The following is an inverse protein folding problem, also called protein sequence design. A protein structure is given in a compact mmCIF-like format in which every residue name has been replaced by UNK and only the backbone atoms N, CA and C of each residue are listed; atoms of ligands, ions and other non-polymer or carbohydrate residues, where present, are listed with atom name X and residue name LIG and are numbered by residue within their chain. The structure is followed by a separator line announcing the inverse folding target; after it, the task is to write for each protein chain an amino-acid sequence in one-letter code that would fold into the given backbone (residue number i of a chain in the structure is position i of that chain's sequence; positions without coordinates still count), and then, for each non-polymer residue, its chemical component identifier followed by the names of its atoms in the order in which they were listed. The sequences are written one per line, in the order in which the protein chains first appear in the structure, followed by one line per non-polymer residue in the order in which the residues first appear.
data_IF_959284220878
#
_entry.id   IF_959284220878
#
_cell.length_a   1.000
_cell.length_b   1.000
_cell.length_c   1.000
_cell.angle_alpha   90.00
_cell.angle_beta   90.00
_cell.angle_gamma   90.00
#
_symmetry.space_group_name_H-M   'P 1'
#
loop_
_entity.id
_entity.type
_entity.pdbx_description
1 polymer ?
#
# COMPACT_ATOMS: atom_id res chain seq x y z
N UNK A 1 7.78 -28.63 20.19
CA UNK A 1 7.82 -27.03 21.06
C UNK A 1 6.69 -26.20 19.82
N UNK A 2 6.51 -24.87 21.02
CA UNK A 2 4.90 -24.37 20.21
C UNK A 2 5.96 -23.19 18.96
N UNK A 3 6.56 -23.82 18.35
CA UNK A 3 6.94 -23.34 17.03
C UNK A 3 6.23 -22.17 16.70
N UNK A 4 4.83 -21.81 16.93
CA UNK A 4 3.51 -21.02 16.68
C UNK A 4 3.47 -20.16 18.09
N UNK A 5 4.25 -19.73 18.65
CA UNK A 5 4.54 -18.82 19.70
C UNK A 5 4.89 -17.66 18.92
N UNK A 6 3.66 -16.40 18.97
CA UNK A 6 4.34 -15.21 18.29
C UNK A 6 4.98 -14.29 19.39
N UNK A 7 5.66 -13.08 18.92
CA UNK A 7 6.05 -12.14 20.04
C UNK A 7 5.40 -11.27 20.24
N UNK A 8 5.68 -11.02 21.79
CA UNK A 8 4.73 -9.63 22.31
C UNK A 8 4.24 -9.07 21.66
N UNK A 9 5.66 -7.99 20.70
CA UNK A 9 5.26 -6.83 19.91
C UNK A 9 3.71 -7.61 18.75
N UNK A 10 4.12 -8.61 18.41
CA UNK A 10 3.06 -9.07 17.00
C UNK A 10 1.98 -8.61 17.74
N UNK A 11 1.30 -9.79 18.69
CA UNK A 11 -0.27 -9.69 18.79
C UNK A 11 -0.35 -8.59 19.33
N UNK A 12 -0.35 -7.55 19.89
CA UNK A 12 -0.57 -6.17 19.54
C UNK A 12 -0.55 -5.48 18.39
N UNK A 13 0.57 -5.58 17.21
CA UNK A 13 0.26 -5.31 16.47
C UNK A 13 -0.77 -5.86 15.29
N UNK A 14 -0.73 -7.27 15.30
CA UNK A 14 -1.80 -8.11 14.65
C UNK A 14 -2.97 -7.35 14.73
N UNK A 15 -4.04 -6.28 15.67
CA UNK A 15 -4.91 -5.81 16.30
C UNK A 15 -4.95 -4.72 14.79
N UNK A 16 -3.92 -4.25 14.93
CA UNK A 16 -3.62 -2.93 13.86
C UNK A 16 -3.45 -3.32 12.93
N UNK A 17 -3.09 -4.25 12.31
CA UNK A 17 -2.98 -4.76 10.98
C UNK A 17 -4.13 -5.59 10.75
N UNK A 18 -5.10 -6.10 11.27
CA UNK A 18 -6.25 -6.69 10.84
C UNK A 18 -6.95 -5.14 10.53
N UNK A 19 -7.14 -4.28 11.20
CA UNK A 19 -7.75 -3.19 10.54
C UNK A 19 -7.56 -2.45 9.69
N UNK A 20 -6.17 -2.20 9.79
CA UNK A 20 -5.75 -1.82 8.26
C UNK A 20 -5.78 -2.56 6.99
N UNK A 21 -6.11 -4.03 7.12
CA UNK A 21 -6.28 -4.60 6.06
C UNK A 21 -7.93 -4.89 5.67
N UNK A 22 -8.72 -4.79 6.56
CA UNK A 22 -9.89 -5.37 6.67
C UNK A 22 -10.92 -3.63 6.10
N UNK A 23 -10.15 -2.27 6.11
CA UNK A 23 -10.40 -1.06 5.96
C UNK A 23 -9.97 -1.11 4.35
N UNK A 24 -8.83 -1.43 4.34
CA UNK A 24 -8.02 -1.20 2.63
C UNK A 24 -8.85 -2.55 1.66
N UNK A 25 -9.04 -3.16 2.64
CA UNK A 25 -10.28 -4.19 1.55
C UNK A 25 -11.65 -3.71 1.10
N UNK A 26 -12.05 -2.91 2.11
CA UNK A 26 -13.41 -2.19 1.83
C UNK A 26 -14.24 -2.61 2.95
N UNK A 27 -15.50 -2.22 2.03
CA UNK A 27 -16.91 -2.18 2.77
C UNK A 27 -17.41 -3.46 3.23
N UNK A 28 -17.26 -4.63 2.26
CA UNK A 28 -17.53 -5.53 2.88
C UNK A 28 -16.33 -6.42 4.22
N UNK A 29 -15.59 -6.25 3.95
CA UNK A 29 -14.36 -6.48 5.09
C UNK A 29 -14.64 -6.08 6.31
N UNK A 30 -15.09 -4.72 6.36
CA UNK A 30 -15.92 -4.28 7.24
C UNK A 30 -17.01 -4.39 8.18
N UNK A 31 -17.74 -4.70 7.60
CA UNK A 31 -19.28 -5.37 7.49
C UNK A 31 -18.96 -6.94 8.49
N UNK A 32 -17.92 -7.88 7.51
CA UNK A 32 -17.63 -8.99 8.23
C UNK A 32 -16.83 -8.60 9.68
N UNK A 33 -16.09 -7.83 9.79
CA UNK A 33 -15.56 -7.14 10.90
C UNK A 33 -16.20 -7.21 11.99
N UNK A 34 -17.81 -7.29 12.00
CA UNK A 34 -19.11 -7.06 12.50
C UNK A 34 -18.98 -5.92 13.89
N UNK A 35 -18.88 -6.60 15.33
CA UNK A 35 -19.11 -5.59 16.35
C UNK A 35 -17.37 -4.87 16.92
N UNK A 36 -16.32 -5.33 16.20
CA UNK A 36 -15.41 -4.52 16.38
C UNK A 36 -15.14 -3.32 15.55
N UNK A 37 -16.06 -3.53 14.54
CA UNK A 37 -15.96 -1.89 13.76
C UNK A 37 -17.20 -1.15 14.02
N UNK A 38 -18.32 -1.58 14.29
CA UNK A 38 -19.77 -1.58 14.02
C UNK A 38 -20.38 -1.74 15.41
N UNK A 39 -20.80 -1.53 16.82
CA UNK A 39 -21.63 -1.64 17.72
C UNK A 39 -22.94 -2.02 17.35
N UNK A 40 -23.24 -2.98 18.14
CA UNK A 40 -24.51 -3.10 18.11
C UNK A 40 -25.65 -2.47 18.65
N UNK A 41 -26.81 -2.63 18.32
CA UNK A 41 -27.78 -1.69 18.64
C UNK A 41 -28.30 -2.26 19.92
N UNK A 42 -28.57 -1.22 20.48
CA UNK A 42 -29.28 -2.43 21.85
C UNK A 42 -30.71 -3.08 21.60
N UNK A 43 -31.35 -3.82 21.72
CA UNK A 43 -32.09 -4.70 21.46
C UNK A 43 -32.70 -5.19 20.53
N UNK A 44 -31.28 -4.99 18.97
CA UNK A 44 -31.59 -5.69 17.79
C UNK A 44 -31.62 -6.89 17.84
N UNK A 45 -32.29 -7.33 16.76
CA UNK A 45 -32.69 -8.29 15.99
C UNK A 45 -30.84 -8.90 15.04
N UNK A 46 -30.87 -9.79 15.33
CA UNK A 46 -29.75 -10.39 13.53
C UNK A 46 -30.34 -9.46 12.60
N UNK A 47 -31.17 -9.76 12.00
CA UNK A 47 -31.65 -9.51 10.93
C UNK A 47 -31.90 -7.25 10.89
N UNK A 48 -32.53 -7.14 12.26
CA UNK A 48 -32.22 -6.15 11.96
C UNK A 48 -30.78 -4.89 12.33
N UNK A 49 -30.15 -5.86 12.85
CA UNK A 49 -28.28 -5.10 12.77
C UNK A 49 -28.21 -5.33 11.47
N UNK A 50 -28.22 -6.42 10.58
CA UNK A 50 -28.01 -6.86 9.10
C UNK A 50 -28.19 -5.73 8.75
N UNK A 51 -29.64 -5.35 8.66
CA UNK A 51 -30.28 -4.42 7.94
C UNK A 51 -29.80 -2.50 8.32
N UNK A 52 -29.51 -2.39 9.46
CA UNK A 52 -28.53 -1.16 9.70
C UNK A 52 -27.31 -1.14 9.25
N UNK A 53 -26.08 -1.89 8.93
CA UNK A 53 -25.04 -2.23 8.56
C UNK A 53 -25.00 -2.37 7.25
N UNK A 54 -25.99 -2.45 6.55
CA UNK A 54 -26.33 -3.07 5.15
C UNK A 54 -26.38 -1.32 4.33
N UNK A 55 -26.98 -0.84 4.92
CA UNK A 55 -27.19 0.65 4.77
C UNK A 55 -26.26 1.57 4.51
N UNK A 56 -25.12 1.37 5.53
CA UNK A 56 -24.16 2.37 5.93
C UNK A 56 -23.58 2.58 4.28
N UNK A 57 -23.14 3.52 4.04
CA UNK A 57 -22.04 3.88 2.79
C UNK A 57 -20.71 4.20 3.50
N UNK A 58 -19.57 2.85 3.22
CA UNK A 58 -17.98 2.77 3.42
C UNK A 58 -17.39 3.82 2.09
N UNK A 59 -16.97 4.66 2.52
CA UNK A 59 -15.89 5.89 2.31
C UNK A 59 -14.33 5.38 2.01
N UNK A 60 -14.02 4.44 1.13
CA UNK A 60 -12.59 3.72 1.14
C UNK A 60 -11.34 4.71 0.82
N UNK A 61 -11.07 6.03 1.80
CA UNK A 61 -10.10 6.87 1.69
C UNK A 61 -8.96 6.21 1.82
N UNK A 62 -8.57 4.96 2.45
CA UNK A 62 -7.20 4.43 2.95
C UNK A 62 -6.44 3.94 1.34
N UNK A 63 -7.88 2.90 0.63
CA UNK A 63 -7.22 2.34 -0.53
C UNK A 63 -6.96 3.37 -1.57
N UNK A 64 -7.60 4.72 -1.73
CA UNK A 64 -7.22 5.90 -2.43
C UNK A 64 -6.00 6.56 -2.06
N UNK A 65 -5.84 7.25 -1.41
CA UNK A 65 -4.41 7.18 -0.79
C UNK A 65 -3.18 6.07 -0.84
N UNK A 66 -3.36 5.06 0.33
CA UNK A 66 -2.44 4.11 -0.79
C UNK A 66 -1.98 4.11 -2.18
N UNK A 67 -3.00 3.93 -2.97
CA UNK A 67 -3.07 3.70 -4.43
C UNK A 67 -2.21 5.23 -5.34
N UNK A 68 -2.72 5.99 -4.55
CA UNK A 68 -2.07 7.74 -5.03
C UNK A 68 -0.77 7.63 -4.60
N UNK A 69 -0.50 7.31 -3.58
CA UNK A 69 1.27 7.93 -2.71
C UNK A 69 1.86 6.77 -3.49
N UNK A 70 1.54 5.66 -3.85
CA UNK A 70 2.66 4.67 -4.73
C UNK A 70 2.52 4.85 -6.28
N UNK A 71 1.49 5.43 -6.57
CA UNK A 71 1.38 5.79 -7.54
C UNK A 71 2.64 7.56 -8.16
N UNK A 72 2.46 8.10 -7.00
CA UNK A 72 3.45 9.67 -7.12
C UNK A 72 4.91 9.01 -7.12
N UNK A 73 5.06 7.63 -6.04
CA UNK A 73 6.44 7.50 -6.11
C UNK A 73 6.97 6.65 -7.15
N UNK A 74 6.00 5.62 -8.09
CA UNK A 74 6.33 5.02 -9.18
C UNK A 74 6.00 6.01 -10.53
N UNK A 75 5.73 7.11 -10.88
CA UNK A 75 5.35 8.19 -11.27
C UNK A 75 6.46 8.35 -12.40
N UNK A 76 7.63 8.46 -12.22
CA UNK A 76 8.89 7.80 -12.91
C UNK A 76 8.95 6.22 -13.29
N UNK A 77 9.89 5.47 -14.20
CA UNK A 77 10.09 4.32 -13.71
C UNK A 77 11.38 4.13 -13.22
N UNK A 78 11.51 3.10 -12.19
CA UNK A 78 12.42 2.74 -10.83
C UNK A 78 13.90 3.15 -11.85
N UNK A 79 14.60 3.03 -11.73
CA UNK A 79 15.75 2.66 -12.04
C UNK A 79 16.80 1.97 -10.95
N UNK A 80 17.56 0.91 -11.53
CA UNK A 80 17.95 -0.10 -10.86
C UNK A 80 19.49 -0.40 -11.39
N UNK A 81 19.94 -0.02 -10.86
CA UNK A 81 21.90 0.33 -10.82
C UNK A 81 22.30 -1.27 -10.48
N UNK A 82 22.58 -2.39 -11.16
CA UNK A 82 22.96 -3.96 -10.66
C UNK A 82 24.13 -3.99 -11.83
N UNK A 83 24.87 -4.97 -11.09
CA UNK A 83 26.01 -5.85 -11.54
C UNK A 83 25.21 -6.41 -12.73
N UNK A 84 26.12 -6.45 -13.86
CA UNK A 84 25.73 -7.19 -15.36
C UNK A 84 25.06 -8.49 -14.87
N UNK A 85 25.56 -9.02 -14.16
CA UNK A 85 25.14 -11.05 -14.04
C UNK A 85 23.69 -10.78 -13.44
N UNK A 86 23.17 -9.60 -12.76
CA UNK A 86 21.88 -9.41 -11.91
C UNK A 86 20.76 -8.65 -12.54
N UNK A 87 21.39 -8.26 -13.38
CA UNK A 87 20.56 -7.62 -14.89
C UNK A 87 19.54 -8.43 -15.67
N UNK A 88 19.69 -9.33 -15.56
CA UNK A 88 18.51 -10.40 -16.14
C UNK A 88 17.42 -11.12 -15.40
N UNK A 89 17.58 -11.00 -14.10
CA UNK A 89 17.08 -10.94 -13.09
C UNK A 89 16.03 -10.12 -12.50
N UNK A 90 16.14 -8.86 -13.31
CA UNK A 90 15.08 -8.10 -13.12
C UNK A 90 13.71 -8.19 -13.47
N UNK A 91 13.77 -8.66 -14.53
CA UNK A 91 12.65 -9.17 -15.39
C UNK A 91 11.59 -10.47 -14.69
N UNK A 92 12.66 -10.91 -13.77
CA UNK A 92 11.85 -11.96 -12.90
C UNK A 92 12.51 -12.51 -11.44
N UNK A 93 11.76 -11.88 -10.57
CA UNK A 93 13.10 -11.48 -9.16
C UNK A 93 12.43 -12.93 -8.34
N UNK A 94 11.14 -13.05 -8.65
CA UNK A 94 10.37 -14.62 -7.81
C UNK A 94 10.29 -15.94 -8.14
N UNK A 95 11.13 -16.06 -9.65
CA UNK A 95 10.63 -17.29 -10.27
C UNK A 95 8.96 -17.21 -10.37
N UNK A 96 8.21 -16.31 -10.26
CA UNK A 96 6.54 -16.26 -11.14
C UNK A 96 6.31 -15.07 -12.02
N UNK A 97 7.47 -14.78 -13.07
CA UNK A 97 7.22 -13.71 -13.64
C UNK A 97 7.03 -12.54 -13.13
N UNK A 98 7.34 -11.71 -12.09
CA UNK A 98 7.06 -11.12 -11.61
C UNK A 98 8.13 -10.24 -12.11
N UNK A 99 8.22 -8.82 -12.40
CA UNK A 99 9.37 -7.72 -13.17
C UNK A 99 10.03 -7.11 -11.33
N UNK A 100 11.19 -6.89 -11.10
CA UNK A 100 11.64 -5.72 -10.03
C UNK A 100 10.86 -4.83 -9.72
N UNK A 101 10.33 -3.60 -11.25
CA UNK A 101 9.49 -2.82 -10.63
C UNK A 101 8.25 -3.13 -9.98
N UNK A 102 7.40 -4.47 -10.72
CA UNK A 102 5.86 -4.50 -9.71
C UNK A 102 6.28 -4.97 -8.60
N UNK A 103 7.18 -5.68 -8.22
CA UNK A 103 7.35 -6.33 -6.98
C UNK A 103 7.80 -4.65 -6.22
N UNK A 104 8.74 -3.96 -6.77
CA UNK A 104 9.07 -2.38 -5.70
C UNK A 104 7.52 -1.91 -5.46
N UNK A 105 6.66 -2.02 -6.50
CA UNK A 105 5.13 -1.66 -6.63
C UNK A 105 4.33 -1.82 -4.91
N UNK A 106 3.98 -3.21 -5.38
CA UNK A 106 3.54 -4.06 -4.05
C UNK A 106 4.18 -3.73 -3.12
N UNK A 107 5.76 -4.32 -3.32
CA UNK A 107 6.65 -3.94 -1.53
C UNK A 107 6.37 -2.83 -1.12
N UNK A 108 6.06 -1.36 -1.72
CA UNK A 108 6.01 -0.31 -1.09
C UNK A 108 4.22 -0.08 -0.77
N UNK A 109 3.81 -0.38 -1.45
CA UNK A 109 2.20 -0.23 -1.31
C UNK A 109 1.80 -1.17 0.44
N UNK A 110 2.50 -2.61 0.38
CA UNK A 110 2.37 -3.27 1.82
C UNK A 110 2.81 -2.77 3.28
N UNK A 111 4.33 -1.85 2.46
CA UNK A 111 5.16 -0.75 4.15
C UNK A 111 3.89 0.15 3.90
N UNK A 112 3.31 1.09 2.97
CA UNK A 112 2.36 2.03 3.29
C UNK A 112 1.27 1.96 4.14
N UNK A 113 0.89 -0.11 3.71
CA UNK A 113 -0.30 0.06 4.82
C UNK A 113 -0.16 -0.67 5.74
N UNK A 114 1.12 -1.36 6.15
CA UNK A 114 1.08 -2.10 7.13
C UNK A 114 2.22 -1.95 8.16
N UNK A 115 3.27 -0.84 7.44
CA UNK A 115 4.35 -0.27 7.94
C UNK A 115 5.53 -1.34 8.44
N UNK A 116 5.26 -2.52 7.66
CA UNK A 116 6.10 -3.28 7.31
C UNK A 116 6.12 -4.54 6.32
N UNK A 117 7.03 -5.02 5.60
CA UNK A 117 6.93 -6.41 4.67
C UNK A 117 8.25 -6.78 5.66
N UNK A 118 8.04 -8.10 5.10
CA UNK A 118 9.39 -9.04 5.23
C UNK A 118 9.66 -9.77 3.65
N UNK A 119 10.85 -9.54 3.76
CA UNK A 119 11.61 -10.74 1.87
C UNK A 119 12.87 -11.21 2.70
N UNK A 120 12.57 -12.90 2.25
CA UNK A 120 13.82 -13.39 2.16
C UNK A 120 14.31 -13.98 0.31
N UNK A 121 16.05 -13.73 0.66
CA UNK A 121 16.33 -13.91 -0.25
C UNK A 121 16.85 -14.97 -0.41
N UNK A 122 16.34 -16.07 -1.33
CA UNK A 122 16.32 -17.32 -1.50
C UNK A 122 17.09 -18.05 -2.71
N UNK A 123 17.61 -19.47 -2.79
CA UNK A 123 18.08 -19.78 -3.95
C UNK A 123 17.57 -21.30 -4.29
N UNK A 124 16.94 -21.07 -5.76
CA UNK A 124 16.26 -22.33 -5.93
C UNK A 124 17.20 -23.90 -5.91
N UNK A 125 16.53 -24.88 -5.21
CA UNK A 125 17.23 -26.05 -5.07
C UNK A 125 17.25 -26.85 -5.63
N UNK A 126 16.29 -26.85 -6.94
CA UNK A 126 16.55 -27.04 -8.88
C UNK A 126 15.59 -26.72 -9.02
N UNK A 127 16.61 -26.66 -10.63
CA UNK A 127 15.92 -25.69 -11.53
C UNK A 127 16.00 -26.87 -12.70
N UNK A 128 14.80 -26.91 -13.10
CA UNK A 128 14.23 -27.70 -14.36
C UNK A 128 14.69 -27.23 -15.58
N UNK A 129 15.04 -26.04 -16.08
CA UNK A 129 15.81 -25.29 -16.90
C UNK A 129 16.75 -24.26 -16.76
N UNK A 130 17.95 -24.06 -16.31
CA UNK A 130 18.43 -22.53 -16.48
C UNK A 130 19.44 -22.62 -15.51
N UNK A 131 20.40 -21.88 -15.13
CA UNK A 131 21.00 -20.82 -13.94
C UNK A 131 20.24 -20.87 -12.72
N UNK A 132 21.14 -22.04 -11.37
CA UNK A 132 20.34 -21.67 -10.21
C UNK A 132 21.00 -20.23 -9.95
N UNK A 133 19.86 -19.42 -9.73
CA UNK A 133 19.60 -18.19 -9.04
C UNK A 133 19.21 -17.16 -8.15
N UNK A 134 19.47 -16.52 -7.74
CA UNK A 134 18.57 -16.41 -6.18
C UNK A 134 17.58 -15.43 -6.55
N UNK A 135 15.92 -15.30 -5.49
CA UNK A 135 14.98 -14.90 -6.22
C UNK A 135 14.42 -14.36 -4.53
N UNK A 136 13.00 -13.78 -5.12
CA UNK A 136 12.93 -12.82 -3.68
C UNK A 136 11.97 -13.77 -2.93
N UNK A 137 10.89 -13.56 -1.86
CA UNK A 137 10.16 -14.49 -1.16
C UNK A 137 9.41 -13.38 -0.52
N UNK A 138 8.35 -12.62 -0.80
CA UNK A 138 7.81 -11.99 0.25
C UNK A 138 6.70 -12.57 1.34
N UNK A 139 6.56 -11.54 2.85
CA UNK A 139 6.06 -12.09 3.71
C UNK A 139 5.37 -11.19 4.44
N UNK A 140 3.97 -10.88 4.35
CA UNK A 140 3.17 -9.93 5.13
C UNK A 140 3.97 -9.58 6.49
N UNK A 141 3.17 -8.43 7.09
CA UNK A 141 3.69 -8.44 8.22
C UNK A 141 2.62 -9.52 8.83
N UNK A 142 1.52 -9.75 9.06
CA UNK A 142 0.60 -10.81 9.80
C UNK A 142 1.70 -12.21 9.47
N UNK A 143 2.51 -12.72 8.65
CA UNK A 143 2.98 -13.55 8.29
C UNK A 143 4.27 -14.23 9.12
N UNK A 144 5.43 -12.68 9.84
CA UNK A 144 6.23 -12.80 10.08
C UNK A 144 5.91 -12.85 11.60
N UNK A 145 5.42 -14.06 12.29
CA UNK A 145 5.36 -14.17 13.71
C UNK A 145 6.50 -13.90 15.07
N UNK A 146 7.36 -13.74 14.79
CA UNK A 146 8.40 -14.16 15.48
C UNK A 146 10.33 -13.64 15.07
N UNK A 147 10.74 -13.39 15.24
CA UNK A 147 12.51 -12.74 15.11
C UNK A 147 12.92 -12.73 16.55
N UNK A 148 14.00 -12.74 15.73
CA UNK A 148 15.39 -12.14 17.44
C UNK A 148 16.71 -11.81 16.71
N UNK A 149 17.03 -10.84 17.38
CA UNK A 149 18.22 -10.23 17.28
C UNK A 149 19.21 -10.30 18.00
N UNK A 150 20.43 -10.69 18.18
CA UNK A 150 21.77 -10.54 19.09
C UNK A 150 22.61 -9.96 18.43
N UNK A 151 23.13 -8.83 19.68
CA UNK A 151 24.03 -8.13 19.29
C UNK A 151 25.71 -8.62 19.15
N UNK A 152 26.19 -9.18 17.78
CA UNK A 152 27.27 -9.49 17.22
C UNK A 152 28.40 -8.28 16.81
N UNK A 153 29.56 -7.65 17.65
CA UNK A 153 30.20 -7.12 17.30
C UNK A 153 29.86 -5.25 17.68
N UNK A 154 28.79 -5.44 17.58
CA UNK A 154 28.30 -3.95 17.62
C UNK A 154 27.04 -3.79 16.51
N UNK A 155 26.57 -4.99 16.18
CA UNK A 155 25.91 -5.19 14.59
C UNK A 155 24.77 -5.82 15.48
N UNK A 156 23.60 -5.40 15.39
CA UNK A 156 21.85 -6.16 15.73
C UNK A 156 21.86 -7.14 14.19
N UNK A 157 22.61 -8.52 14.84
CA UNK A 157 22.30 -9.32 13.90
C UNK A 157 21.16 -10.69 13.96
N UNK A 158 20.32 -10.64 12.77
CA UNK A 158 18.89 -11.82 13.08
C UNK A 158 19.87 -13.28 13.16
N UNK A 159 18.99 -13.64 14.17
CA UNK A 159 19.40 -15.26 14.50
C UNK A 159 18.25 -16.16 14.82
N UNK A 160 17.00 -15.41 14.55
CA UNK A 160 15.74 -16.09 14.68
C UNK A 160 14.81 -15.14 13.88
N UNK A 161 14.05 -15.98 12.63
CA UNK A 161 12.48 -15.65 11.77
C UNK A 161 11.79 -16.89 11.71
N UNK A 162 10.80 -16.54 12.13
CA UNK A 162 9.78 -17.78 12.03
C UNK A 162 8.48 -17.10 11.34
N UNK A 163 8.40 -17.58 10.28
CA UNK A 163 7.48 -16.94 8.76
C UNK A 163 6.09 -18.57 9.12
N UNK A 164 5.16 -17.71 8.95
CA UNK A 164 3.66 -18.58 8.79
C UNK A 164 3.37 -18.57 7.10
N UNK A 165 3.20 -19.94 6.82
CA UNK A 165 3.05 -20.30 5.57
C UNK A 165 1.45 -21.09 5.03
N UNK A 166 1.33 -20.91 3.75
CA UNK A 166 -0.09 -21.89 3.65
C UNK A 166 0.35 -22.43 2.10
N UNK A 167 0.77 -23.30 2.25
CA UNK A 167 1.27 -24.02 0.69
C UNK A 167 0.01 -24.78 0.80
N UNK A 168 -0.56 -25.11 -0.58
CA UNK A 168 -1.72 -25.52 -0.92
C UNK A 168 -1.43 -26.87 -1.79
N UNK A 169 -2.20 -28.10 -1.53
CA UNK A 169 -1.75 -29.47 -1.56
C UNK A 169 -3.25 -29.72 -2.40
N UNK A 170 -3.11 -30.51 -3.84
CA UNK A 170 -4.42 -31.02 -4.27
C UNK A 170 -4.89 -32.25 -3.02
N UNK A 171 -6.19 -32.22 -2.92
CA UNK A 171 -7.18 -33.37 -1.76
C UNK A 171 -6.69 -34.98 -2.89
N UNK A 172 -6.56 -35.39 -2.37
CA UNK A 172 -6.62 -36.66 -3.19
C UNK A 172 -7.48 -37.69 -3.30
N UNK A 173 -9.02 -36.70 -2.68
CA UNK A 173 -10.08 -37.51 -3.23
C UNK A 173 -10.91 -36.59 -4.44
N UNK A 174 -10.44 -35.54 -4.73
CA UNK A 174 -11.14 -34.41 -5.30
C UNK A 174 -9.70 -33.32 -6.58
N UNK A 175 -9.69 -33.76 -7.58
CA UNK A 175 -8.31 -33.03 -8.07
C UNK A 175 -8.54 -31.68 -8.04
N UNK A 176 -9.84 -31.53 -8.06
CA UNK A 176 -10.48 -29.98 -8.16
C UNK A 176 -10.25 -28.91 -6.67
N UNK A 177 -10.09 -29.86 -5.49
CA UNK A 177 -10.11 -29.24 -4.46
C UNK A 177 -8.60 -28.92 -4.08
N UNK A 178 -8.39 -27.82 -3.55
CA UNK A 178 -7.23 -27.15 -3.20
C UNK A 178 -7.47 -27.27 -1.74
N UNK A 179 -6.73 -28.28 -0.73
CA UNK A 179 -6.46 -27.33 0.77
C UNK A 179 -5.20 -26.57 1.38
N UNK A 180 -5.62 -25.71 1.58
CA UNK A 180 -4.41 -25.00 2.28
C UNK A 180 -3.60 -25.19 3.66
N UNK A 181 -2.69 -25.22 3.80
CA UNK A 181 -1.90 -26.31 5.23
C UNK A 181 -0.75 -25.40 5.97
N UNK A 182 -1.20 -25.13 7.00
CA UNK A 182 -0.50 -24.44 7.79
C UNK A 182 1.09 -24.49 8.04
N UNK A 183 1.92 -24.06 8.08
CA UNK A 183 2.90 -24.24 8.19
C UNK A 183 3.98 -23.48 8.87
N UNK A 184 5.01 -23.71 9.39
CA UNK A 184 6.10 -22.62 10.00
C UNK A 184 7.16 -23.19 9.12
N UNK A 185 8.00 -22.10 8.85
CA UNK A 185 9.40 -22.12 8.04
C UNK A 185 10.52 -21.37 9.49
N UNK A 186 11.09 -21.81 9.81
CA UNK A 186 11.95 -20.88 11.14
C UNK A 186 13.53 -21.04 10.39
N UNK A 187 13.59 -19.87 10.72
CA UNK A 187 15.25 -19.72 9.92
C UNK A 187 16.01 -19.58 11.16
N UNK A 188 17.17 -19.87 11.36
CA UNK A 188 18.05 -19.73 12.54
C UNK A 188 19.48 -19.88 12.28
N UNK A 189 20.14 -18.93 12.94
CA UNK A 189 21.56 -18.35 12.94
C UNK A 189 22.15 -19.12 14.23
N UNK A 190 22.77 -19.98 13.91
CA UNK A 190 23.65 -20.62 15.16
C UNK A 190 25.39 -20.80 15.06
N UNK A 191 25.72 -20.33 15.90
CA UNK A 191 27.27 -20.58 15.31
C UNK A 191 27.62 -20.19 14.53
N UNK A 192 26.80 -19.38 13.86
CA UNK A 192 27.20 -18.68 12.32
C UNK A 192 26.94 -19.40 11.32
N UNK A 193 26.15 -20.23 11.76
CA UNK A 193 25.27 -21.26 10.08
C UNK A 193 24.23 -20.85 10.16
N UNK A 194 23.63 -20.32 9.07
CA UNK A 194 22.22 -20.38 8.96
C UNK A 194 21.44 -21.47 8.54
N UNK A 195 20.16 -21.78 8.78
CA UNK A 195 19.95 -23.36 8.60
C UNK A 195 18.14 -22.56 8.54
N UNK A 196 17.26 -23.59 7.43
CA UNK A 196 16.11 -23.41 7.67
C UNK A 196 15.12 -24.96 8.10
N UNK A 197 14.44 -25.23 8.97
CA UNK A 197 13.56 -26.11 8.74
C UNK A 197 12.28 -26.02 9.11
N UNK A 198 11.21 -26.48 8.19
CA UNK A 198 10.45 -26.49 7.84
C UNK A 198 8.99 -27.32 9.00
N UNK A 199 8.07 -26.62 9.75
CA UNK A 199 7.37 -27.48 10.49
C UNK A 199 5.59 -27.32 10.50
N UNK A 200 5.00 -28.86 10.44
CA UNK A 200 3.85 -28.63 9.91
C UNK A 200 2.97 -29.73 11.40
N UNK A 201 1.67 -29.33 11.19
CA UNK A 201 1.18 -29.93 12.50
C UNK A 201 0.91 -31.35 12.06
N UNK A 202 1.25 -32.19 13.00
CA UNK A 202 1.11 -33.67 13.02
C UNK A 202 -0.40 -34.21 13.62
N UNK A 203 -0.56 -34.96 12.38
CA UNK A 203 -2.10 -35.58 12.69
C UNK A 203 -2.41 -36.60 14.14
N UNK A 204 -1.47 -36.95 15.38
CA UNK A 204 -2.00 -37.33 15.62
C UNK A 204 -1.71 -36.74 17.50
N UNK A 205 -0.69 -35.40 17.67
CA UNK A 205 -0.43 -34.43 18.62
C UNK A 205 -1.16 -33.45 18.08
N UNK A 206 -1.70 -32.40 17.37
CA UNK A 206 -2.26 -31.31 17.00
C UNK A 206 -1.24 -30.79 16.89
N UNK A 207 0.08 -30.98 17.45
CA UNK A 207 1.25 -29.81 17.47
C UNK A 207 2.08 -29.62 16.62
N UNK A 208 3.04 -28.80 16.53
CA UNK A 208 4.12 -28.26 15.32
C UNK A 208 5.18 -29.42 15.14
N UNK A 209 5.15 -30.23 14.23
CA UNK A 209 6.77 -30.91 14.20
C UNK A 209 7.42 -30.79 13.21
N UNK A 210 9.18 -31.04 13.46
CA UNK A 210 10.04 -30.78 12.16
C UNK A 210 9.39 -31.65 10.67
N UNK A 211 8.77 -30.86 9.88
CA UNK A 211 8.93 -31.52 7.90
C UNK A 211 9.71 -31.82 7.65
N UNK A 212 10.25 -32.66 6.87
CA UNK A 212 11.32 -32.69 6.05
C UNK A 212 12.94 -32.64 6.37
N UNK A 213 13.88 -32.29 5.91
CA UNK A 213 15.15 -32.49 6.16
C UNK A 213 15.55 -30.85 6.89
N UNK A 214 16.17 -30.75 7.54
CA UNK A 214 16.86 -29.05 7.76
C UNK A 214 17.91 -28.61 6.67
N UNK A 215 17.53 -27.43 6.45
CA UNK A 215 18.33 -27.27 4.90
C UNK A 215 19.42 -26.35 5.99
N UNK A 216 20.78 -26.25 5.17
CA UNK A 216 21.43 -25.55 4.94
C UNK A 216 21.78 -25.06 3.90
N UNK A 217 21.73 -23.18 3.80
CA UNK A 217 22.09 -22.88 2.18
C UNK A 217 22.88 -22.66 2.09
N UNK A 218 23.94 -22.91 0.82
CA UNK A 218 25.34 -22.35 0.56
C UNK A 218 25.67 -21.98 -0.66
N UNK A 219 26.50 -20.97 -0.27
CA UNK A 219 26.74 -19.95 -1.31
C UNK A 219 28.21 -20.94 -1.48
N UNK A 220 28.53 -21.38 -2.82
CA UNK A 220 29.92 -21.78 -2.92
C UNK A 220 30.79 -23.02 -2.46
N UNK A 221 29.65 -23.50 -1.96
CA UNK A 221 29.95 -24.64 -1.08
C UNK A 221 30.09 -24.50 0.47
N UNK A 222 30.04 -22.92 0.92
CA UNK A 222 30.03 -22.35 1.92
C UNK A 222 28.96 -22.25 2.75
N UNK A 223 28.45 -22.59 4.15
CA UNK A 223 27.39 -21.89 4.65
C UNK A 223 27.16 -20.61 5.05
N UNK A 224 25.86 -20.09 4.74
CA UNK A 224 25.70 -18.98 4.99
C UNK A 224 25.66 -18.08 6.53
N UNK A 225 26.71 -17.07 6.46
CA UNK A 225 26.92 -16.44 8.19
C UNK A 225 26.17 -15.87 8.63
N UNK A 226 24.82 -15.56 7.92
CA UNK A 226 23.69 -14.64 8.27
C UNK A 226 22.75 -15.38 7.64
N UNK A 227 21.22 -14.77 8.17
CA UNK A 227 19.97 -14.85 7.65
C UNK A 227 19.70 -13.39 6.42
N UNK A 228 19.82 -14.53 5.24
CA UNK A 228 19.33 -13.36 4.35
C UNK A 228 17.84 -12.76 4.02
N UNK A 229 17.41 -12.38 4.84
CA UNK A 229 16.03 -12.14 5.09
C UNK A 229 16.10 -10.32 5.92
N UNK A 230 15.19 -9.53 4.97
CA UNK A 230 15.38 -7.94 5.26
C UNK A 230 13.71 -7.72 5.88
N UNK A 231 13.56 -6.50 6.47
CA UNK A 231 12.61 -6.09 7.52
C UNK A 231 12.61 -4.85 6.23
N UNK A 232 11.39 -4.84 5.11
CA UNK A 232 11.21 -3.70 4.79
C UNK A 232 10.17 -2.59 5.46
N UNK A 233 10.51 -1.12 6.05
CA UNK A 233 9.52 -0.65 6.70
C UNK A 233 9.84 0.79 5.62
N UNK A 234 8.79 1.81 6.49
CA UNK A 234 8.61 3.31 5.65
C UNK A 234 9.38 4.00 6.13
N UNK A 235 10.05 3.78 7.33
CA UNK A 235 11.63 4.87 7.69
C UNK A 235 12.74 3.62 7.36
N UNK A 236 13.44 4.26 7.75
CA UNK A 236 14.97 3.07 7.79
C UNK A 236 14.56 2.17 8.80
N UNK A 237 16.02 0.71 7.83
CA UNK A 237 15.42 -0.46 8.02
C UNK A 237 15.66 -0.87 9.31
N UNK A 238 14.35 -1.38 10.09
CA UNK A 238 14.15 -1.87 11.64
C UNK A 238 13.91 -3.16 11.63
N UNK A 239 14.35 -3.88 12.33
CA UNK A 239 13.82 -5.02 12.92
C UNK A 239 12.88 -5.12 13.83
N UNK A 240 12.52 -3.60 14.23
CA UNK A 240 11.32 -3.57 14.79
C UNK A 240 10.38 -2.69 14.36
N UNK A 241 9.26 -3.26 15.21
CA UNK A 241 7.54 -3.07 14.13
C UNK A 241 7.27 -1.77 14.19
N UNK A 242 6.91 -0.68 13.10
CA UNK A 242 6.91 0.34 13.23
C UNK A 242 4.95 0.81 12.89
N UNK A 243 4.64 1.52 13.43
CA UNK A 243 3.31 1.68 13.41
C UNK A 243 2.99 2.31 11.57
N UNK A 244 1.41 1.73 11.25
CA UNK A 244 1.31 1.90 9.54
C UNK A 244 1.17 3.43 9.50
N UNK A 245 1.92 3.95 8.36
CA UNK A 245 1.90 5.34 8.12
C UNK A 245 0.21 6.02 7.96
N UNK A 246 -0.28 5.50 7.79
CA UNK A 246 -1.68 5.84 7.55
C UNK A 246 -2.80 5.08 8.50
N UNK A 247 -2.06 4.97 9.59
CA UNK A 247 -3.24 4.54 10.75
C UNK A 247 -4.58 5.50 11.18
N UNK A 248 -4.08 6.61 11.42
CA UNK A 248 -4.84 7.15 11.35
C UNK A 248 -5.92 7.64 10.67
N UNK A 249 -5.74 7.47 8.78
CA UNK A 249 -6.70 7.65 7.96
C UNK A 249 -7.99 6.59 8.05
N UNK A 250 -7.07 4.89 8.77
CA UNK A 250 -8.11 4.17 9.09
C UNK A 250 -9.24 4.21 10.01
N UNK A 251 -8.39 4.40 10.93
CA UNK A 251 -9.46 4.89 12.22
C UNK A 251 -10.57 6.38 11.68
N UNK A 252 -10.26 7.54 11.67
CA UNK A 252 -11.57 8.37 10.64
C UNK A 252 -12.11 7.46 9.86
N UNK A 253 -11.94 6.74 8.81
CA UNK A 253 -12.89 6.16 7.96
C UNK A 253 -13.55 5.16 8.62
N UNK A 254 -13.15 4.69 9.70
CA UNK A 254 -13.66 3.51 10.37
C UNK A 254 -15.19 4.55 11.85
N UNK A 255 -14.72 5.63 11.91
CA UNK A 255 -15.52 6.61 12.74
C UNK A 255 -16.47 6.97 11.53
N UNK A 256 -16.14 7.71 10.26
CA UNK A 256 -17.24 8.07 9.23
C UNK A 256 -17.75 6.64 8.71
N UNK A 257 -17.68 5.64 8.62
CA UNK A 257 -18.40 4.17 8.53
C UNK A 257 -19.44 4.60 9.33
N UNK A 258 -19.10 4.09 11.03
CA UNK A 258 -20.52 4.21 12.09
C UNK A 258 -21.39 5.48 12.19
N UNK A 259 -20.56 6.37 11.94
CA UNK A 259 -21.74 8.05 11.16
C UNK A 259 -22.57 7.66 10.29
N UNK A 260 -21.87 7.25 9.16
CA UNK A 260 -22.65 6.62 8.11
C UNK A 260 -24.01 5.50 8.20
N UNK A 261 -23.95 4.34 8.96
CA UNK A 261 -25.24 3.57 9.37
C UNK A 261 -26.14 4.36 9.85
N UNK A 262 -25.52 5.29 10.97
CA UNK A 262 -26.45 6.01 12.13
C UNK A 262 -27.50 6.67 11.11
N UNK A 263 -26.84 7.72 9.85
CA UNK A 263 -27.40 8.61 9.02
C UNK A 263 -28.29 7.75 8.41
N UNK A 264 -28.11 6.72 7.48
CA UNK A 264 -28.75 5.71 6.83
C UNK A 264 -29.50 5.37 7.08
N UNK A 265 -29.72 5.09 8.48
CA UNK A 265 -30.97 4.60 9.17
C UNK A 265 -31.59 5.54 9.98
N UNK A 266 -31.17 6.69 9.99
CA UNK A 266 -32.26 7.83 10.81
C UNK A 266 -32.98 7.96 9.24
N UNK A 267 -32.05 8.37 8.11
CA UNK A 267 -33.25 8.50 6.66
C UNK A 267 -34.02 7.65 6.46
N UNK A 268 -33.95 6.06 6.56
CA UNK A 268 -34.82 5.30 6.71
C UNK A 268 -35.74 5.36 7.73
N UNK A 269 -35.67 5.79 8.79
CA UNK A 269 -36.86 5.89 9.46
C UNK A 269 -37.62 7.05 9.43
N UNK A 270 -37.24 8.59 8.82
CA UNK A 270 -37.87 9.59 7.95
C UNK A 270 -38.92 9.30 7.27
N UNK A 271 -38.04 8.62 6.61
CA UNK A 271 -38.70 8.12 5.32
C UNK A 271 -40.38 6.82 5.44
N UNK A 272 -40.21 6.46 6.39
CA UNK A 272 -41.31 5.32 6.77
C UNK A 272 -41.78 5.66 7.92
N UNK A 273 -42.47 6.44 8.52
CA UNK A 273 -42.94 6.95 9.51
C UNK A 273 -44.17 6.01 10.05
N UNK A 274 -43.93 5.61 11.26
CA UNK A 274 -44.83 4.48 12.31
C UNK A 274 -45.59 5.00 12.54
N UNK A 275 -47.48 4.01 11.46
CA UNK A 275 -48.45 4.19 12.44
C UNK A 275 -48.80 3.61 13.83
N UNK A 276 -49.57 4.84 14.53
CA UNK A 276 -49.67 3.95 15.81
C UNK A 276 -51.38 4.19 15.68
N UNK A 277 -52.09 3.46 16.54
CA UNK A 277 -53.39 3.25 16.98
C UNK A 277 -53.14 3.06 18.33
N UNK A 278 -54.04 4.02 19.18
CA UNK A 278 -54.73 3.70 20.32
C UNK A 278 -56.01 3.59 20.56
N UNK A 279 -56.29 3.00 21.58
CA UNK A 279 -58.20 2.46 21.84
C UNK A 279 -58.73 1.95 20.93
N UNK A 280 -58.25 0.90 20.40
CA UNK A 280 -59.04 -0.09 19.53
C UNK A 280 -59.92 -0.71 20.24
N UNK A 281 -61.23 -0.65 19.54
CA UNK A 281 -62.32 -1.36 20.16
C UNK A 281 -62.28 -3.20 19.81
N UNK A 282 -61.88 -3.94 21.00
CA UNK A 282 -61.69 -5.07 20.97
C UNK A 282 -62.48 -6.24 20.11
N UNK A 283 -61.20 -6.49 18.97
CA UNK A 283 -61.62 -7.68 18.45
C UNK A 283 -60.69 -8.51 19.20
N UNK A 284 -60.64 -10.09 19.39
CA UNK A 284 -60.45 -10.93 19.41
C UNK A 284 -59.13 -11.07 18.33
N UNK A 285 -57.68 -11.29 18.82
CA UNK A 285 -56.68 -11.59 17.87
C UNK A 285 -56.35 -10.79 16.85
N UNK A 286 -55.01 -10.97 16.79
CA UNK A 286 -54.00 -10.53 16.09
C UNK A 286 -54.21 -9.87 14.49
N UNK A 287 -55.65 -9.20 14.34
CA UNK A 287 -55.75 -8.60 13.19
C UNK A 287 -54.42 -7.67 12.55
N UNK A 288 -53.77 -7.81 11.91
CA UNK A 288 -52.62 -7.22 11.07
C UNK A 288 -53.42 -5.92 10.82
N UNK A 289 -52.94 -4.93 11.66
CA UNK A 289 -53.52 -3.09 10.62
C UNK A 289 -52.84 -3.22 9.26
N UNK A 290 -53.93 -2.74 8.14
CA UNK A 290 -53.54 -2.61 7.24
C UNK A 290 -53.51 -1.46 6.64
N UNK A 291 -52.63 -0.40 6.45
CA UNK A 291 -51.87 0.91 6.07
C UNK A 291 -52.48 0.85 4.20
N UNK A 292 -53.52 1.27 3.59
CA UNK A 292 -54.08 1.53 2.44
C UNK A 292 -54.91 2.84 1.94
N UNK A 293 -54.86 3.42 1.20
CA UNK A 293 -56.07 4.43 0.59
C UNK A 293 -57.46 3.92 0.79
N UNK A 294 -57.54 2.35 0.76
CA UNK A 294 -59.30 2.07 0.79
C UNK A 294 -59.61 0.73 2.67
N UNK A 295 -58.82 1.66 3.44
CA UNK A 295 -58.64 0.92 4.77
C UNK A 295 -59.28 1.84 6.14
N UNK A 296 -60.00 1.53 6.64
CA UNK A 296 -60.84 2.18 7.64
C UNK A 296 -60.58 1.94 9.13
N UNK A 297 -59.81 2.34 9.89
CA UNK A 297 -60.00 2.09 11.38
C UNK A 297 -60.81 2.75 12.57
N UNK A 298 -61.60 1.67 12.94
CA UNK A 298 -62.50 1.48 13.72
C UNK A 298 -61.88 2.12 15.09
N UNK A 299 -62.07 3.31 15.37
CA UNK A 299 -61.57 3.63 17.40
C UNK A 299 -62.73 3.59 18.35
N UNK A 300 -62.36 3.91 19.52
CA UNK A 300 -62.94 4.03 20.36
C UNK A 300 -63.06 5.40 20.53
N UNK A 301 -64.44 6.04 21.75
CA UNK A 301 -64.50 7.62 21.92
C UNK A 301 -63.03 8.07 22.33
N UNK A 302 -62.33 7.37 23.02
CA UNK A 302 -61.05 7.86 23.72
C UNK A 302 -60.01 7.34 22.57
N UNK A 303 -60.18 7.28 21.25
CA UNK A 303 -59.06 6.21 20.71
C UNK A 303 -58.51 7.40 19.71
N UNK A 304 -57.26 7.11 19.89
CA UNK A 304 -56.42 8.07 18.51
C UNK A 304 -55.36 7.17 17.41
N UNK A 305 -55.51 8.03 16.56
CA UNK A 305 -54.81 7.07 15.50
C UNK A 305 -53.74 8.68 14.78
N UNK A 306 -51.98 8.13 14.83
CA UNK A 306 -51.45 8.87 13.93
C UNK A 306 -50.24 8.58 13.57
N UNK A 307 -49.62 8.95 13.01
CA UNK A 307 -48.19 8.78 12.76
C UNK A 307 -47.05 9.00 12.95
N UNK A 308 -46.25 8.57 13.89
CA UNK A 308 -45.28 8.29 14.43
C UNK A 308 -43.84 9.24 14.14
N UNK A 309 -43.63 10.37 13.59
CA UNK A 309 -43.06 11.07 12.49
C UNK A 309 -41.67 11.13 13.90
N UNK A 310 -40.59 10.49 13.07
CA UNK A 310 -39.10 10.95 13.07
C UNK A 310 -39.02 12.39 13.06
N UNK A 311 -38.19 12.90 14.49
CA UNK A 311 -38.19 14.63 14.09
C UNK A 311 -37.11 15.40 13.30
N UNK A 312 -35.92 14.24 12.70
CA UNK A 312 -34.97 14.58 12.48
C UNK A 312 -34.21 15.85 12.54
N UNK A 313 -34.44 16.02 13.75
CA UNK A 313 -33.31 17.45 14.64
C UNK A 313 -31.62 16.84 14.55
N UNK A 314 -31.62 15.82 15.04
CA UNK A 314 -30.18 15.21 14.86
C UNK A 314 -29.31 15.13 13.58
N UNK A 315 -30.38 14.83 12.08
CA UNK A 315 -29.84 14.56 11.16
C UNK A 315 -28.57 15.23 10.26
N UNK A 316 -29.31 16.90 10.82
CA UNK A 316 -28.25 17.73 10.44
C UNK A 316 -26.86 17.49 11.18
N UNK A 317 -26.47 17.33 12.32
CA UNK A 317 -25.39 17.28 13.17
C UNK A 317 -24.72 16.02 12.68
N UNK A 318 -25.24 15.04 12.06
CA UNK A 318 -24.88 13.73 11.94
C UNK A 318 -24.23 14.34 10.43
N UNK A 319 -25.06 14.90 9.24
CA UNK A 319 -24.41 15.30 7.74
C UNK A 319 -23.45 16.12 8.11
N UNK A 320 -23.16 16.91 9.02
CA UNK A 320 -21.98 18.00 9.59
C UNK A 320 -20.22 17.26 10.13
N UNK A 321 -20.99 16.17 10.73
CA UNK A 321 -20.31 15.05 11.25
C UNK A 321 -20.02 14.52 10.40
N UNK A 322 -20.20 13.96 8.93
CA UNK A 322 -19.72 13.44 7.90
C UNK A 322 -18.96 14.10 7.43
N UNK A 323 -19.42 15.64 6.81
CA UNK A 323 -18.58 16.43 6.42
C UNK A 323 -17.36 16.48 6.75
N UNK A 324 -17.15 17.16 7.55
CA UNK A 324 -15.95 16.87 9.07
C UNK A 324 -15.04 15.86 9.11
N UNK A 325 -15.60 14.94 8.84
CA UNK A 325 -14.52 13.79 8.94
C UNK A 325 -14.00 13.38 7.34
N UNK A 326 -14.64 13.45 6.28
CA UNK A 326 -14.98 13.62 4.88
C UNK A 326 -13.77 14.33 4.84
N UNK A 327 -13.62 15.91 5.17
CA UNK A 327 -12.49 16.81 5.41
C UNK A 327 -11.03 16.67 5.84
N UNK A 328 -11.34 15.85 6.77
CA UNK A 328 -10.12 15.28 7.37
C UNK A 328 -9.79 13.89 6.56
N UNK A 329 -10.01 13.12 6.29
CA UNK A 329 -9.61 12.38 5.68
C UNK A 329 -8.83 12.67 4.25
N UNK A 330 -9.76 14.03 3.63
CA UNK A 330 -9.10 14.25 2.62
C UNK A 330 -7.81 15.01 2.90
N UNK A 331 -7.34 15.36 3.88
CA UNK A 331 -6.29 16.79 4.69
C UNK A 331 -5.35 15.48 4.98
N UNK A 332 -5.78 14.10 5.36
CA UNK A 332 -4.54 13.13 6.12
C UNK A 332 -4.47 12.52 4.47
N UNK A 333 -4.90 12.51 3.67
CA UNK A 333 -4.77 11.09 2.73
C UNK A 333 -4.62 12.62 1.01
N UNK A 334 -5.29 13.28 1.32
CA UNK A 334 -5.21 13.81 -0.37
C UNK A 334 -4.66 14.59 -0.58
N UNK A 335 -4.00 15.48 0.16
CA UNK A 335 -3.19 16.93 0.71
C UNK A 335 -1.88 16.23 0.38
N UNK A 336 -1.96 14.94 0.09
CA UNK A 336 -0.28 14.25 -0.65
C UNK A 336 -0.48 14.49 -2.13
N UNK A 337 -1.60 14.50 -2.79
CA UNK A 337 -2.01 14.02 -4.02
C UNK A 337 -2.55 15.06 -5.14
N UNK A 338 -3.24 15.84 -4.52
CA UNK A 338 -4.45 17.19 -4.90
C UNK A 338 -2.97 18.76 -5.34
N UNK A 339 -2.79 19.01 -6.65
CA UNK A 339 -2.90 20.73 -6.56
C UNK A 339 -3.69 20.87 -6.32
N UNK A 340 -3.82 21.99 -5.26
CA UNK A 340 -5.05 22.63 -4.70
C UNK A 340 -5.13 23.78 -5.47
N UNK A 341 -6.61 24.01 -6.38
CA UNK A 341 -6.89 25.00 -6.82
C UNK A 341 -5.64 26.42 -6.45
N UNK A 342 -4.83 26.86 -6.78
CA UNK A 342 -4.78 28.09 -6.48
C UNK A 342 -5.70 29.19 -5.84
N UNK A 343 -5.93 29.46 -4.87
CA UNK A 343 -6.71 30.66 -4.39
C UNK A 343 -5.83 32.02 -4.59
N UNK A 344 -6.22 32.60 -5.40
CA UNK A 344 -5.85 34.03 -6.23
C UNK A 344 -4.82 34.99 -5.42
N UNK A 345 -4.47 34.33 -4.04
CA UNK A 345 -4.02 35.59 -3.43
C UNK A 345 -2.46 34.84 -2.71
N UNK A 346 -1.97 33.57 -2.89
CA UNK A 346 -0.62 33.11 -2.20
C UNK A 346 0.28 33.33 -2.90
N UNK A 347 1.62 33.53 -2.64
CA UNK A 347 2.59 33.88 -3.08
C UNK A 347 3.46 32.40 -3.50
N UNK A 348 3.98 32.38 -4.70
CA UNK A 348 4.65 31.34 -5.09
C UNK A 348 5.37 30.28 -4.24
N UNK A 349 6.25 31.41 -3.81
CA UNK A 349 7.20 30.81 -1.90
C UNK A 349 6.00 30.11 -0.86
N UNK A 350 4.96 30.80 -0.79
CA UNK A 350 4.14 29.98 0.28
C UNK A 350 3.68 29.12 -0.16
N UNK A 351 3.24 29.07 -1.64
CA UNK A 351 2.99 27.44 -2.30
C UNK A 351 3.94 26.61 -2.21
N UNK A 352 5.13 26.60 -2.51
CA UNK A 352 6.36 26.02 -2.16
C UNK A 352 6.75 25.15 -1.26
N UNK A 353 6.80 26.62 -0.27
CA UNK A 353 7.29 26.12 1.36
C UNK A 353 5.56 25.30 2.00
N UNK A 354 4.70 25.07 1.69
CA UNK A 354 3.69 24.72 1.90
C UNK A 354 3.78 23.23 1.19
N UNK A 355 4.39 22.95 -0.14
CA UNK A 355 4.20 21.43 -0.73
C UNK A 355 5.20 21.11 -0.06
N UNK A 356 6.46 21.36 0.19
CA UNK A 356 7.90 20.91 0.13
C UNK A 356 7.71 20.53 1.92
N UNK A 357 6.87 20.62 3.42
CA UNK A 357 6.31 19.95 3.91
C UNK A 357 5.10 18.47 3.55
N UNK A 358 4.15 18.90 2.76
CA UNK A 358 3.38 18.11 2.35
C UNK A 358 4.19 16.58 1.58
N UNK A 359 5.18 16.77 1.01
CA UNK A 359 6.09 15.89 0.33
C UNK A 359 7.15 15.04 1.27
N UNK A 360 7.80 15.89 2.23
CA UNK A 360 8.28 15.08 2.87
C UNK A 360 8.29 14.35 3.62
N UNK A 361 6.97 13.47 4.06
CA UNK A 361 6.86 12.14 4.60
C UNK A 361 6.50 10.97 3.27
N UNK A 362 6.22 11.42 2.06
CA UNK A 362 6.26 10.79 0.56
C UNK A 362 8.10 10.01 0.30
N UNK A 363 8.98 11.56 0.62
CA UNK A 363 9.69 11.33 -0.14
C UNK A 363 10.78 10.52 1.10
N UNK A 364 10.29 10.84 2.35
CA UNK A 364 10.76 9.66 3.44
C UNK A 364 10.85 8.51 3.33
N UNK A 365 9.53 7.90 2.86
CA UNK A 365 9.14 6.72 2.10
C UNK A 365 9.85 6.42 1.08
N UNK A 366 10.07 7.05 -0.15
CA UNK A 366 11.08 6.55 -1.15
C UNK A 366 12.38 6.79 -0.55
N UNK A 367 12.75 7.60 -0.33
CA UNK A 367 14.22 6.99 0.46
C UNK A 367 14.43 5.85 1.09
N UNK A 368 13.52 5.46 1.85
CA UNK A 368 13.54 3.74 2.99
C UNK A 368 13.62 2.94 2.07
N UNK A 369 12.22 3.16 0.82
CA UNK A 369 12.47 1.83 -0.16
C UNK A 369 13.42 1.71 -0.79
N UNK A 370 14.17 3.17 -1.44
CA UNK A 370 15.31 2.72 -2.08
C UNK A 370 16.49 2.26 -1.52
N UNK A 371 16.90 2.27 -0.05
CA UNK A 371 17.67 1.65 0.36
C UNK A 371 17.14 0.36 0.86
N UNK A 372 16.32 -0.10 1.01
CA UNK A 372 15.60 -1.42 1.63
C UNK A 372 15.50 -2.40 0.64
N UNK A 373 14.82 -1.94 -1.36
CA UNK A 373 15.19 -2.45 -2.28
C UNK A 373 16.71 -2.45 -2.78
N UNK A 374 17.76 -1.91 -2.60
CA UNK A 374 18.91 -1.54 -2.73
C UNK A 374 19.50 -2.92 -2.05
N UNK A 375 19.16 -2.87 -0.82
CA UNK A 375 19.84 -4.20 0.14
C UNK A 375 19.53 -5.85 -0.17
N UNK A 376 18.15 -5.42 -0.71
CA UNK A 376 18.00 -6.74 -1.58
C UNK A 376 18.66 -7.19 -2.46
N UNK A 377 18.70 -6.00 -3.13
CA UNK A 377 19.65 -6.39 -4.77
C UNK A 377 21.06 -6.87 -4.72
N UNK A 378 21.67 -6.01 -3.44
CA UNK A 378 23.36 -6.59 -2.97
C UNK A 378 23.37 -7.71 -2.84
N UNK A 379 22.05 -8.58 -2.13
CA UNK A 379 21.99 -9.89 -1.42
C UNK A 379 22.12 -10.95 -2.81
N UNK A 380 20.97 -10.76 -3.39
CA UNK A 380 21.04 -11.37 -4.20
C UNK A 380 22.30 -11.29 -5.33
N UNK A 381 22.80 -10.08 -5.71
CA UNK A 381 24.02 -9.57 -6.48
C UNK A 381 25.30 -10.62 -5.74
N UNK A 382 25.24 -10.72 -4.27
CA UNK A 382 26.82 -11.26 -3.46
C UNK A 382 26.26 -12.43 -3.57
N UNK A 383 24.79 -13.65 -3.40
CA UNK A 383 24.93 -14.80 -3.58
C UNK A 383 25.75 -15.54 -4.63
N UNK A 384 25.46 -15.09 -5.93
CA UNK A 384 26.19 -15.22 -7.30
C UNK A 384 27.36 -14.99 -8.05
N UNK A 385 27.61 -13.90 -7.09
CA UNK A 385 29.38 -13.11 -6.92
C UNK A 385 30.33 -13.16 -6.50
N UNK A 386 31.14 -12.63 -6.58
CA UNK A 386 33.02 -12.77 -5.82
C UNK A 386 32.91 -11.98 -4.51
N UNK A 387 32.45 -11.33 -4.76
CA UNK A 387 32.06 -9.96 -3.57
C UNK A 387 32.14 -10.74 -1.80
N UNK A 388 33.05 -10.45 -0.84
CA UNK A 388 33.07 -10.80 0.13
C UNK A 388 31.86 -10.71 1.36
N UNK A 389 31.46 -9.77 1.37
CA UNK A 389 29.75 -9.38 1.53
C UNK A 389 29.00 -8.49 0.45
N UNK A 390 27.45 -8.92 1.39
CA UNK A 390 26.67 -7.98 0.56
C UNK A 390 26.72 -6.88 0.35
N UNK A 391 27.82 -6.05 1.32
CA UNK A 391 27.46 -4.43 0.96
C UNK A 391 28.87 -4.23 0.06
N UNK A 392 29.64 -5.39 -0.15
CA UNK A 392 30.95 -4.98 -1.14
C UNK A 392 30.16 -5.24 -2.33
N UNK A 393 28.63 -5.52 -3.39
CA UNK A 393 28.20 -5.28 -4.02
C UNK A 393 27.65 -3.94 -4.63
N UNK A 394 27.80 -3.20 -5.80
CA UNK A 394 27.47 -2.33 -6.14
C UNK A 394 25.92 -2.58 -6.78
N UNK A 395 24.72 -2.63 -5.54
CA UNK A 395 23.38 -1.91 -6.13
C UNK A 395 22.61 -1.15 -5.72
N UNK A 396 21.98 -0.29 -6.35
CA UNK A 396 21.47 0.52 -5.97
C UNK A 396 20.17 0.81 -6.68
N UNK A 397 18.81 1.60 -6.26
CA UNK A 397 17.80 1.46 -6.22
C UNK A 397 17.83 3.27 -6.39
N UNK A 398 16.56 3.83 -7.40
CA UNK A 398 16.74 5.29 -8.04
C UNK A 398 15.39 5.31 -7.76
N UNK A 399 14.06 5.57 -7.07
CA UNK A 399 12.62 6.14 -7.25
C UNK A 399 12.50 7.37 -7.39
N UNK A 400 11.24 7.88 -7.91
CA UNK A 400 10.68 9.51 -7.71
C UNK A 400 10.64 10.05 -6.52
N UNK A 401 11.57 11.06 -6.40
CA UNK A 401 11.46 11.95 -5.23
C UNK A 401 10.96 13.55 -5.23
N UNK A 402 10.39 13.62 -6.91
CA UNK A 402 10.15 14.58 -7.50
C UNK A 402 8.37 14.50 -7.53
N UNK A 403 8.01 14.99 -6.73
CA UNK A 403 6.04 14.68 -6.40
C UNK A 403 5.86 16.12 -6.96
N UNK A 404 6.30 17.26 -6.96
CA UNK A 404 6.04 18.30 -8.22
C UNK A 404 6.17 18.53 -9.34
N UNK A 405 5.25 18.59 -10.07
CA UNK A 405 5.50 18.70 -11.31
C UNK A 405 5.14 20.12 -11.90
N UNK A 406 6.38 21.21 -11.61
CA UNK A 406 6.52 22.32 -11.81
C UNK A 406 7.55 22.08 -13.12
N UNK A 407 6.30 21.90 -14.16
CA UNK A 407 6.77 21.72 -15.83
C UNK A 407 7.73 23.47 -15.90
N UNK A 408 9.46 23.23 -15.92
CA UNK A 408 10.09 24.47 -16.38
C UNK A 408 9.39 24.99 -16.95
N UNK A 409 9.55 26.54 -16.78
CA UNK A 409 8.96 27.29 -17.79
C UNK A 409 9.61 27.86 -19.25
N UNK A 410 8.60 27.90 -20.21
CA UNK A 410 10.24 28.27 -21.01
C UNK A 410 11.14 29.27 -21.49
N UNK A 411 10.84 30.30 -20.27
CA UNK A 411 11.87 30.93 -19.76
C UNK A 411 13.27 30.87 -19.25
N UNK A 412 12.47 30.05 -18.16
CA UNK A 412 13.75 28.93 -17.14
C UNK A 412 14.90 28.41 -18.40
N UNK A 413 14.02 27.52 -19.25
CA UNK A 413 14.64 26.39 -19.92
C UNK A 413 16.04 27.41 -21.38
N UNK A 414 15.57 28.50 -21.28
CA UNK A 414 15.79 29.92 -22.05
C UNK A 414 17.46 29.72 -21.42
N UNK A 415 16.98 30.35 -20.48
CA UNK A 415 18.15 30.67 -19.00
C UNK A 415 19.44 29.70 -19.28
N UNK A 416 18.90 28.47 -19.19
CA UNK A 416 19.10 27.14 -18.98
C UNK A 416 20.59 27.07 -20.30
N UNK A 417 20.04 26.83 -21.44
CA UNK A 417 20.50 27.09 -22.50
C UNK A 417 21.48 28.25 -23.13
N UNK A 418 21.33 29.67 -22.72
CA UNK A 418 21.95 30.73 -22.50
C UNK A 418 23.25 30.18 -21.58
N UNK A 419 23.64 29.38 -20.54
CA UNK A 419 24.03 29.50 -19.45
C UNK A 419 24.70 28.20 -19.84
N UNK A 420 24.24 27.02 -20.58
CA UNK A 420 24.97 26.14 -21.47
C UNK A 420 25.83 27.04 -22.64
N UNK A 421 25.28 27.96 -23.50
CA UNK A 421 26.01 28.21 -24.64
C UNK A 421 27.31 29.31 -24.31
N UNK A 422 27.49 30.14 -22.79
CA UNK A 422 28.18 30.98 -22.04
C UNK A 422 29.45 29.57 -21.53
N UNK A 423 29.23 28.41 -21.54
CA UNK A 423 30.23 27.28 -21.00
C UNK A 423 29.89 27.72 -19.44
N UNK A 424 28.96 28.14 -18.73
CA UNK A 424 29.03 28.37 -17.87
C UNK A 424 28.08 26.91 -16.66
N UNK A 425 27.54 25.75 -17.37
CA UNK A 425 27.38 24.96 -16.68
C UNK A 425 27.68 23.62 -17.80
N UNK A 426 27.70 22.44 -17.34
CA UNK A 426 28.16 20.99 -18.43
C UNK A 426 26.52 21.01 -19.12
N UNK A 427 27.06 20.22 -20.57
CA UNK A 427 25.81 19.71 -20.97
C UNK A 427 24.63 18.64 -20.33
N UNK A 428 25.88 18.00 -19.36
CA UNK A 428 25.28 16.90 -18.10
C UNK A 428 24.52 17.35 -17.49
N UNK A 429 24.80 18.83 -17.23
CA UNK A 429 23.65 19.69 -16.17
C UNK A 429 22.83 20.15 -16.72
N UNK A 430 22.78 20.47 -18.18
CA UNK A 430 21.55 21.24 -19.11
C UNK A 430 20.56 20.30 -19.05
N UNK A 431 21.28 18.82 -19.27
CA UNK A 431 20.08 17.68 -19.83
C UNK A 431 19.03 17.58 -18.37
N UNK A 432 20.24 17.51 -17.25
CA UNK A 432 19.46 17.04 -16.05
C UNK A 432 18.22 17.91 -15.97
N UNK A 433 18.38 19.54 -16.21
CA UNK A 433 17.51 20.59 -15.84
C UNK A 433 16.41 20.08 -16.51
N UNK A 434 16.79 19.69 -18.24
CA UNK A 434 15.26 19.13 -18.74
C UNK A 434 14.17 17.93 -18.74
N UNK A 435 15.29 17.22 -17.59
CA UNK A 435 14.52 15.99 -17.38
C UNK A 435 13.53 16.36 -16.21
N UNK A 436 14.15 17.07 -15.23
CA UNK A 436 14.01 17.52 -14.08
C UNK A 436 12.63 18.23 -14.28
N UNK A 437 12.98 19.24 -15.28
CA UNK A 437 11.85 20.47 -16.17
C UNK A 437 10.78 19.53 -17.14
N UNK A 438 10.94 18.45 -17.48
CA UNK A 438 9.72 17.45 -18.02
C UNK A 438 9.99 17.91 -19.18
N UNK A 439 11.07 17.88 -19.85
CA UNK A 439 10.87 18.72 -21.43
C UNK A 439 11.97 17.50 -21.82
N UNK A 440 12.79 16.71 -21.24
CA UNK A 440 13.51 15.65 -21.98
C UNK A 440 12.45 14.37 -21.55
N UNK A 441 13.43 13.29 -22.12
CA UNK A 441 12.98 12.37 -21.78
C UNK A 441 13.50 11.16 -20.58
N UNK A 442 12.79 10.54 -19.59
CA UNK A 442 12.93 9.67 -18.40
C UNK A 442 13.55 9.14 -18.85
N UNK A 443 14.65 8.43 -17.99
CA UNK A 443 15.61 6.73 -18.39
C UNK A 443 16.33 7.14 -19.55
N UNK A 444 16.79 8.39 -19.85
CA UNK A 444 18.14 8.70 -20.63
C UNK A 444 18.91 10.00 -20.17
N UNK A 445 20.55 8.88 -20.15
CA UNK A 445 21.18 9.57 -19.93
C UNK A 445 22.03 10.37 -21.00
N UNK A 446 22.22 11.65 -20.29
CA UNK A 446 22.74 12.77 -21.07
C UNK A 446 24.25 12.63 -22.13
N UNK A 447 24.68 10.90 -21.66
CA UNK A 447 25.55 10.61 -22.55
C UNK A 447 25.15 9.58 -23.68
N UNK A 448 24.20 8.99 -23.34
CA UNK A 448 23.15 8.39 -24.83
C UNK A 448 22.42 9.30 -25.47
N UNK A 449 21.57 10.08 -24.92
CA UNK A 449 21.27 11.36 -25.49
C UNK A 449 22.36 12.29 -26.48
N UNK A 450 23.29 12.38 -26.41
CA UNK A 450 24.21 13.08 -27.11
C UNK A 450 24.87 12.14 -28.01
N UNK A 451 25.07 10.50 -27.94
CA UNK A 451 25.67 9.58 -28.90
C UNK A 451 23.91 9.71 -30.15
N UNK A 452 23.00 9.14 -29.41
CA UNK A 452 21.74 9.88 -30.26
C UNK A 452 22.11 10.72 -31.08
N UNK A 453 22.19 12.09 -30.87
CA UNK A 453 21.99 13.33 -31.31
C UNK A 453 23.22 12.88 -32.44
N UNK A 454 24.82 12.41 -31.77
CA UNK A 454 25.37 12.10 -32.88
C UNK A 454 25.43 11.11 -34.06
N UNK A 455 24.40 10.40 -33.85
CA UNK A 455 24.33 9.30 -34.91
C UNK A 455 22.65 9.99 -36.08
N UNK A 456 22.45 10.99 -35.62
CA UNK A 456 21.40 11.64 -36.28
C UNK A 456 22.40 12.24 -37.80
N UNK A 457 21.93 11.72 -38.96
CA UNK A 457 22.49 12.48 -40.14
C UNK A 457 22.31 13.99 -39.35
N UNK A 458 23.17 15.09 -40.53
CA UNK A 458 23.08 16.53 -40.00
C UNK A 458 21.82 16.83 -41.33
N UNK A 459 21.13 16.54 -40.84
CA UNK A 459 20.20 17.31 -41.83
C UNK A 459 18.44 17.51 -41.16
N UNK A 460 19.00 18.70 -40.87
CA UNK A 460 17.56 19.36 -40.33
C UNK A 460 17.79 20.79 -40.93
N UNK A 461 17.36 21.08 -41.96
CA UNK A 461 17.68 22.96 -42.56
C UNK A 461 17.76 23.85 -41.79
N UNK A 462 18.51 24.92 -41.61
CA UNK A 462 17.77 25.91 -40.92
C UNK A 462 16.14 26.46 -40.94
N UNK A 463 15.37 26.85 -40.19
CA UNK A 463 14.72 27.23 -39.95
C UNK A 463 14.48 28.13 -41.38
N UNK A 464 13.38 28.14 -42.52
CA UNK A 464 13.49 29.15 -43.11
C UNK A 464 12.41 30.17 -42.66
N UNK A 465 13.39 31.77 -43.39
CA UNK A 465 12.96 32.41 -42.83
C UNK A 465 11.39 33.00 -43.90
N UNK A 466 10.67 32.88 -43.49
CA UNK A 466 9.22 33.19 -44.81
C UNK A 466 8.87 34.71 -43.99
N UNK A 467 9.68 35.58 -44.69
CA UNK A 467 9.65 36.89 -44.88
C UNK A 467 8.43 37.26 -45.14
N UNK A 468 7.11 37.22 -44.03
CA UNK A 468 5.74 37.60 -44.60
C UNK A 468 6.07 39.48 -45.05
N UNK A 469 5.20 38.99 -46.07
CA UNK A 469 5.11 40.27 -46.95
C UNK A 469 3.93 40.77 -46.75
N UNK A 470 3.80 41.50 -45.57
CA UNK A 470 2.30 42.12 -45.48
C UNK A 470 2.09 43.20 -46.39
N UNK A 471 1.39 42.77 -47.88
CA UNK A 471 1.01 43.70 -48.57
C UNK A 471 -0.28 44.79 -48.20
N UNK A 472 0.60 45.86 -48.26
CA UNK A 472 -0.27 46.82 -47.58
C UNK A 472 -1.28 47.22 -48.76
N UNK A 473 -2.83 46.64 -49.03
CA UNK A 473 -3.20 47.38 -49.92
C UNK A 473 -3.85 49.19 -49.60
N UNK A 474 -3.49 49.72 -50.73
CA UNK A 474 -3.68 51.32 -49.84
C UNK A 474 -5.46 50.93 -50.88
N UNK A 475 -6.70 51.84 -50.26
CA UNK A 475 -7.79 52.44 -50.25
C UNK A 475 -8.54 52.63 -49.08
#
# INVERSE_FOLDING_TARGET
MPVNTPRTEYDDASKVWRRMRDVNAGRDAVIKGGEIYTPKLPAASPSAQAAYTNRGNFYNALRRTVTGLVGGIFQRAPRFDVPSRVQPWLDDVTLTHVTMTAFSLEATSEVLLMGRLGVLVELALTVTDGEQRPYLVSYTAENVINWRTTNLNGDDVLTLVVLREYPTELDDSDPFKVNSIEQYRVLTLVAGVYTQQLYRKADHSGDFEPYGEQITPLRRGEPLSFIPFTFLAPSYASVGIKEPPLVDLANISLSEWRNSCDHEQGLHLLALPTPYVSGMKGGSDDSILQIGPSTIWMLSENGSAGMLEYSGAGMKSLETALEAKQHQMATLGAKLLEEQPTLAAETATAVLARHAGEHATLRTVAEAMEENLGRLLRIMGWWSGLEPTPLDVSASVTLNQDFLQVKAQPQEIQTALMTLQAGEISYATFWNLLTEGGWARDNVTAEEERAEINRQPEQLPPPTEEVIKVEREDE
#
